data_IF_187095788126
#
_entry.id   IF_187095788126
#
_cell.length_a   1.000
_cell.length_b   1.000
_cell.length_c   1.000
_cell.angle_alpha   90.00
_cell.angle_beta   90.00
_cell.angle_gamma   90.00
#
_symmetry.space_group_name_H-M   'P 1'
#
loop_
_entity.id
_entity.type
_entity.pdbx_description
1 polymer ?
#
# COMPACT_ATOMS: atom_id res chain seq x y z
N UNK A 1 -6.35 23.46 -7.09
CA UNK A 1 -6.81 22.23 -7.58
C UNK A 1 -5.47 21.34 -7.70
N UNK A 2 -6.08 19.92 -7.24
CA UNK A 2 -4.86 19.27 -7.18
C UNK A 2 -4.54 18.00 -8.63
N UNK A 3 -3.62 18.07 -8.40
CA UNK A 3 -2.90 17.92 -10.21
C UNK A 3 -3.41 16.30 -10.33
N UNK A 4 -3.78 16.11 -11.55
CA UNK A 4 -4.28 14.86 -12.02
C UNK A 4 -2.87 14.39 -12.43
N UNK A 5 -3.02 12.46 -12.04
CA UNK A 5 -1.70 12.16 -12.40
C UNK A 5 -2.62 10.81 -12.74
N UNK A 6 -1.64 10.28 -13.73
CA UNK A 6 -1.96 8.42 -14.63
C UNK A 6 -1.77 7.48 -13.58
N UNK A 7 -2.87 6.77 -12.89
CA UNK A 7 -2.25 5.96 -12.13
C UNK A 7 -1.80 4.67 -12.32
N UNK A 8 -0.83 4.38 -11.85
CA UNK A 8 -0.06 3.14 -11.97
C UNK A 8 -1.11 1.63 -12.15
N UNK A 9 -2.12 1.64 -10.76
CA UNK A 9 -2.44 0.56 -10.40
C UNK A 9 -3.71 0.50 -11.25
N UNK A 10 -4.86 1.64 -11.45
CA UNK A 10 -5.95 1.34 -12.22
C UNK A 10 -5.72 1.90 -13.55
N UNK A 11 -4.07 2.12 -14.13
CA UNK A 11 -4.51 2.90 -15.30
C UNK A 11 -5.45 4.38 -15.67
N UNK A 12 -6.05 4.40 -15.07
CA UNK A 12 -6.99 5.83 -15.21
C UNK A 12 -6.36 6.94 -14.38
N UNK A 13 -6.56 8.19 -15.35
CA UNK A 13 -5.61 9.46 -14.63
C UNK A 13 -7.07 9.80 -13.51
N UNK A 14 -6.81 10.19 -12.47
CA UNK A 14 -7.73 10.99 -11.15
C UNK A 14 -6.73 11.47 -10.36
N UNK A 15 -7.00 12.11 -9.40
CA UNK A 15 -6.62 13.24 -8.45
C UNK A 15 -5.33 12.57 -8.00
N UNK A 16 -4.42 12.97 -7.57
CA UNK A 16 -2.67 13.06 -7.12
C UNK A 16 -2.67 13.54 -5.66
N UNK A 17 -1.66 13.37 -5.07
CA UNK A 17 -1.37 14.09 -4.03
C UNK A 17 -1.00 15.46 -3.75
N UNK A 18 -1.48 16.42 -3.09
CA UNK A 18 -0.64 17.72 -3.10
C UNK A 18 0.79 17.76 -2.51
N UNK A 19 0.81 16.47 -1.51
CA UNK A 19 1.96 15.93 -0.63
C UNK A 19 2.69 14.48 -0.36
N UNK A 20 3.11 14.19 -0.33
CA UNK A 20 3.85 12.73 -0.01
C UNK A 20 2.60 11.71 1.05
N UNK A 21 1.99 11.02 0.52
CA UNK A 21 1.22 10.68 1.76
C UNK A 21 2.01 9.28 2.84
N UNK A 22 3.34 9.14 2.65
CA UNK A 22 3.97 8.15 3.18
C UNK A 22 5.61 8.99 3.27
N UNK A 23 6.17 8.70 4.60
CA UNK A 23 7.49 9.31 4.45
C UNK A 23 8.24 8.78 3.60
N UNK A 24 9.43 9.67 3.20
CA UNK A 24 11.00 8.35 2.61
C UNK A 24 10.44 8.51 1.14
N UNK A 25 11.35 8.17 0.40
CA UNK A 25 11.23 7.32 -1.16
C UNK A 25 10.06 7.03 -1.35
N UNK A 26 9.39 6.04 -0.97
CA UNK A 26 8.05 5.42 -1.13
C UNK A 26 6.96 6.63 -0.92
N UNK A 27 7.26 7.23 -0.59
CA UNK A 27 5.93 8.27 -0.33
C UNK A 27 6.26 9.27 -1.74
N UNK A 28 7.02 9.72 -1.95
CA UNK A 28 7.54 10.52 -3.89
C UNK A 28 7.52 9.52 -4.18
N UNK A 29 7.24 8.11 -4.37
CA UNK A 29 6.89 6.67 -5.21
C UNK A 29 5.50 7.06 -5.33
N UNK A 30 4.65 7.26 -4.40
CA UNK A 30 3.18 7.31 -4.22
C UNK A 30 2.34 8.45 -4.57
N UNK A 31 3.20 9.44 -4.20
CA UNK A 31 2.80 11.11 -4.69
C UNK A 31 2.78 10.82 -6.42
N UNK A 32 3.76 10.23 -7.10
CA UNK A 32 3.87 10.61 -8.72
C UNK A 32 3.17 9.78 -9.06
N UNK A 33 2.30 8.21 -8.87
CA UNK A 33 2.18 7.13 -9.45
C UNK A 33 0.88 6.81 -9.03
N UNK A 34 0.78 6.91 -8.51
CA UNK A 34 -0.91 6.55 -7.25
C UNK A 34 -1.89 7.54 -6.89
N UNK A 35 -3.18 7.56 -7.77
CA UNK A 35 -4.10 8.19 -7.32
C UNK A 35 -5.01 8.60 -5.62
N UNK A 36 -5.47 9.28 -5.28
CA UNK A 36 -5.72 8.64 -3.94
C UNK A 36 -6.68 8.18 -3.99
N UNK A 37 -7.50 7.89 -4.64
CA UNK A 37 -8.32 6.85 -4.34
C UNK A 37 -7.93 5.27 -4.51
N UNK A 38 -6.95 4.88 -5.07
CA UNK A 38 -6.41 3.36 -5.08
C UNK A 38 -5.28 3.66 -3.85
N UNK A 39 -4.98 4.85 -3.00
CA UNK A 39 -4.52 4.92 -1.74
C UNK A 39 -6.00 4.88 -0.61
N UNK A 40 -7.14 4.89 -0.81
CA UNK A 40 -7.61 4.92 0.09
C UNK A 40 -8.39 3.06 0.13
N UNK A 41 -8.43 2.73 -0.84
CA UNK A 41 -7.98 1.22 -0.91
C UNK A 41 -6.98 0.82 -0.37
N UNK A 42 -5.66 0.75 -0.19
CA UNK A 42 -4.88 0.30 0.33
C UNK A 42 -5.04 0.52 1.95
N UNK A 43 -5.41 2.18 2.47
CA UNK A 43 -5.60 2.08 3.89
C UNK A 43 -6.96 1.19 4.52
N UNK A 44 -7.45 0.86 3.91
CA UNK A 44 -8.61 -0.23 4.07
C UNK A 44 -8.15 -1.41 4.20
N UNK A 45 -7.33 -1.72 2.91
CA UNK A 45 -6.34 -3.14 3.36
C UNK A 45 -5.80 -3.48 4.27
N UNK A 46 -4.77 -1.93 4.32
CA UNK A 46 -3.64 -2.01 5.49
C UNK A 46 -5.18 -2.44 6.60
N UNK A 47 -5.88 -1.82 7.09
CA UNK A 47 -6.58 -2.29 8.31
C UNK A 47 -6.92 -3.55 8.81
N UNK A 48 -7.48 -4.51 7.55
CA UNK A 48 -7.85 -5.06 7.59
C UNK A 48 -6.58 -6.39 7.66
N UNK A 49 -5.55 -6.04 7.14
CA UNK A 49 -4.19 -6.75 7.88
C UNK A 49 -4.09 -6.93 9.07
N UNK A 50 -3.71 -6.00 9.40
CA UNK A 50 -3.41 -5.03 10.97
C UNK A 50 -4.66 -5.89 11.99
N UNK A 51 -5.87 -5.87 11.51
CA UNK A 51 -6.59 -6.54 12.67
C UNK A 51 -6.78 -8.20 12.46
N UNK A 52 -6.89 -8.55 10.89
CA UNK A 52 -6.65 -10.31 10.85
C UNK A 52 -5.36 -10.90 11.18
N UNK A 53 -4.25 -10.12 11.53
CA UNK A 53 -2.70 -10.74 12.02
C UNK A 53 -1.99 -9.90 13.34
N UNK A 54 -2.93 -9.25 14.27
CA UNK A 54 -2.79 -8.44 15.47
C UNK A 54 -1.63 -7.76 14.91
N UNK A 55 -1.40 -7.41 14.33
CA UNK A 55 0.14 -6.56 14.20
C UNK A 55 0.01 -5.36 14.81
N UNK A 56 1.48 -5.15 15.49
CA UNK A 56 1.79 -3.60 16.15
C UNK A 56 2.50 -3.37 15.11
N UNK A 57 1.88 -2.03 14.74
CA UNK A 57 2.76 -0.81 13.79
C UNK A 57 3.85 -0.46 14.28
N UNK A 58 4.15 -0.47 15.46
CA UNK A 58 5.37 0.07 16.36
C UNK A 58 6.61 -0.94 15.74
N UNK A 59 5.88 -2.13 15.73
CA UNK A 59 7.56 -3.45 15.69
C UNK A 59 7.26 -3.30 14.21
N UNK A 60 9.06 -3.07 14.26
CA UNK A 60 9.69 -2.79 12.74
C UNK A 60 9.69 -3.72 11.57
N UNK A 61 9.22 -5.39 12.12
CA UNK A 61 8.63 -6.66 11.02
C UNK A 61 7.63 -6.35 10.82
N UNK A 62 6.62 -5.83 11.72
CA UNK A 62 4.96 -5.99 11.16
C UNK A 62 5.22 -4.37 10.02
N UNK A 63 5.74 -3.34 10.14
CA UNK A 63 6.16 -2.29 9.50
C UNK A 63 6.92 -2.59 8.26
N UNK A 64 7.70 -3.59 8.03
CA UNK A 64 8.12 -3.87 7.06
C UNK A 64 6.86 -4.71 6.11
N UNK A 65 6.52 -5.83 6.64
CA UNK A 65 5.19 -6.73 6.02
C UNK A 65 4.08 -5.57 5.55
N UNK A 66 3.62 -4.78 6.33
CA UNK A 66 2.66 -4.07 5.38
C UNK A 66 3.15 -2.78 4.50
N UNK A 67 4.70 -2.49 4.56
CA UNK A 67 5.26 -2.03 3.69
C UNK A 67 5.53 -2.75 2.23
N UNK A 68 5.56 -3.79 2.23
CA UNK A 68 5.92 -4.75 1.28
C UNK A 68 4.48 -5.05 0.43
N UNK A 69 3.19 -5.59 1.16
CA UNK A 69 1.87 -5.52 1.13
C UNK A 69 1.56 -4.35 0.42
N UNK A 70 1.81 -3.10 1.23
CA UNK A 70 1.66 -2.04 0.41
C UNK A 70 2.10 -1.81 -1.60
N UNK A 71 3.61 -2.21 -1.44
CA UNK A 71 4.52 -1.62 -2.85
C UNK A 71 3.46 -3.28 -3.91
N UNK A 72 3.09 -4.37 -3.43
CA UNK A 72 2.78 -5.14 -3.62
C UNK A 72 0.94 -4.65 -4.72
N UNK A 73 -0.05 -4.26 -2.92
CA UNK A 73 -0.96 -3.55 -3.79
C UNK A 73 -1.24 -2.76 -4.95
N UNK A 74 -0.41 -1.57 -4.57
CA UNK A 74 -0.05 -0.27 -5.16
C UNK A 74 0.50 -0.70 -6.72
N UNK A 75 1.88 -1.35 -6.97
CA UNK A 75 2.43 -1.36 -7.92
C UNK A 75 2.99 -3.05 -8.72
N UNK A 76 2.08 -3.84 -8.43
CA UNK A 76 2.18 -5.19 -8.63
C UNK A 76 0.58 -5.34 -9.23
N UNK A 77 0.00 -4.34 -9.91
CA UNK A 77 -1.36 -4.65 -10.59
C UNK A 77 -0.65 -5.67 -12.29
N UNK A 78 -0.96 -6.90 -12.26
CA UNK A 78 -0.55 -7.19 -13.44
C UNK A 78 0.52 -8.61 -13.42
N UNK A 79 1.15 -8.36 -12.32
CA UNK A 79 2.57 -9.71 -11.90
C UNK A 79 1.35 -10.85 -10.46
N UNK A 80 1.04 -11.84 -10.77
CA UNK A 80 0.66 -12.68 -10.06
C UNK A 80 1.76 -13.17 -9.29
N UNK A 81 1.98 -12.46 -8.23
CA UNK A 81 3.41 -12.99 -7.46
C UNK A 81 2.67 -13.51 -5.76
N UNK A 82 2.97 -14.41 -5.98
CA UNK A 82 1.97 -15.09 -4.16
C UNK A 82 2.36 -14.39 -3.05
N UNK A 83 1.62 -13.41 -2.76
CA UNK A 83 2.01 -13.25 -1.12
C UNK A 83 0.78 -13.90 -0.49
N UNK A 84 1.82 -15.39 -0.04
CA UNK A 84 1.55 -16.84 0.43
C UNK A 84 0.49 -15.76 2.24
N UNK A 85 -0.63 -15.73 2.11
CA UNK A 85 -1.60 -15.45 2.99
C UNK A 85 -2.07 -16.42 3.66
N UNK A 86 -1.97 -17.76 3.61
CA UNK A 86 -2.06 -19.00 3.85
C UNK A 86 -1.71 -19.19 5.30
N UNK A 87 -1.16 -18.22 5.69
CA UNK A 87 -0.47 -18.73 7.20
C UNK A 87 -1.64 -17.72 8.48
N UNK A 88 -2.52 -18.52 8.39
CA UNK A 88 -3.53 -18.14 9.73
C UNK A 88 -2.62 -18.45 10.84
N UNK A 89 -2.72 -17.08 11.55
CA UNK A 89 -2.13 -17.62 13.31
C UNK A 89 -0.99 -17.06 13.46
N UNK A 90 -0.66 -15.98 13.73
CA UNK A 90 0.53 -15.39 14.31
C UNK A 90 1.75 -14.96 13.16
N UNK A 91 1.69 -14.27 12.81
CA UNK A 91 3.52 -13.94 12.27
C UNK A 91 4.23 -13.94 12.98
N UNK A 92 4.69 -15.10 13.40
CA UNK A 92 5.58 -15.15 14.21
C UNK A 92 6.83 -15.09 13.65
N UNK A 93 7.78 -14.10 13.75
CA UNK A 93 8.96 -13.93 13.21
C UNK A 93 10.14 -14.41 13.88
#
# INVERSE_FOLDING_TARGET
MMAEIRCSRCGQTREGFDRPPFPGAIGARIQSHICRECWAQWLKQQTMLINHYGLNVMDPQARAFLTKNMEAFLFKAGQEEDVDTTKKGTISW
#
